data_IF_900346208895
#
_entry.id   IF_900346208895
#
_cell.length_a   1.000
_cell.length_b   1.000
_cell.length_c   1.000
_cell.angle_alpha   90.00
_cell.angle_beta   90.00
_cell.angle_gamma   90.00
#
_symmetry.space_group_name_H-M   'P 1'
#
loop_
_entity.id
_entity.type
_entity.pdbx_description
1 polymer ?
#
# COMPACT_ATOMS: atom_id res chain seq x y z
N UNK A 1 10.88 -11.88 -12.86
CA UNK A 1 11.79 -11.26 -12.53
C UNK A 1 10.71 -10.66 -10.83
N UNK A 2 11.79 -11.18 -9.72
CA UNK A 2 11.07 -11.43 -8.46
C UNK A 2 10.77 -9.99 -7.76
N UNK A 3 9.45 -10.32 -7.64
CA UNK A 3 9.58 -8.67 -7.25
C UNK A 3 9.10 -8.44 -5.50
N UNK A 4 9.07 -8.03 -4.20
CA UNK A 4 8.96 -7.62 -3.24
C UNK A 4 8.97 -6.49 -2.70
N UNK A 5 7.94 -6.86 -1.84
CA UNK A 5 7.40 -5.56 -1.33
C UNK A 5 7.39 -5.36 0.67
N UNK A 6 8.08 -4.49 1.09
CA UNK A 6 7.74 -4.36 2.29
C UNK A 6 6.81 -2.93 2.96
N UNK A 7 6.48 -3.05 3.94
CA UNK A 7 5.65 -1.69 4.09
C UNK A 7 6.09 -2.01 5.63
N UNK A 8 6.21 -0.59 6.38
CA UNK A 8 6.78 -0.48 7.57
C UNK A 8 5.51 0.80 8.04
N UNK A 9 4.45 0.68 9.19
CA UNK A 9 3.94 2.15 9.87
C UNK A 9 5.15 2.34 10.63
N UNK A 10 5.02 4.14 11.26
CA UNK A 10 5.93 4.98 11.88
C UNK A 10 4.48 5.37 12.41
N UNK A 11 4.69 5.37 13.76
CA UNK A 11 3.55 6.59 14.67
C UNK A 11 4.20 7.13 16.02
N UNK A 12 3.65 7.94 15.65
CA UNK A 12 3.73 8.85 17.44
C UNK A 12 2.55 8.40 18.21
N UNK A 13 2.89 7.76 19.45
CA UNK A 13 2.34 7.15 20.98
C UNK A 13 2.80 7.70 21.63
N UNK A 14 1.89 8.24 22.62
CA UNK A 14 1.50 9.02 24.09
C UNK A 14 1.81 7.75 25.09
N UNK A 15 3.00 7.39 25.21
CA UNK A 15 3.40 6.72 27.05
C UNK A 15 3.93 6.77 28.25
N UNK A 16 2.75 7.07 29.18
CA UNK A 16 3.44 7.88 30.65
C UNK A 16 3.68 9.37 29.81
N UNK A 17 3.00 9.96 28.83
CA UNK A 17 3.09 11.64 29.43
C UNK A 17 4.02 11.84 28.45
N UNK A 18 4.75 10.93 27.31
CA UNK A 18 6.33 11.14 26.67
C UNK A 18 5.41 10.59 25.28
N UNK A 19 5.74 11.44 24.07
CA UNK A 19 5.30 11.40 23.05
C UNK A 19 6.93 10.18 22.43
N UNK A 20 6.40 8.76 21.92
CA UNK A 20 7.82 7.70 21.47
C UNK A 20 7.05 7.44 20.04
N UNK A 21 7.65 7.65 19.36
CA UNK A 21 8.12 6.76 17.33
C UNK A 21 8.20 5.44 18.13
N UNK A 22 6.85 4.74 17.65
CA UNK A 22 6.76 3.34 17.08
C UNK A 22 6.91 2.99 15.77
N UNK A 23 7.68 1.85 15.47
CA UNK A 23 7.70 1.63 13.94
C UNK A 23 7.21 -0.47 13.87
N UNK A 24 6.34 -0.48 13.02
CA UNK A 24 5.77 -1.67 13.07
C UNK A 24 5.68 -2.39 11.17
N UNK A 25 6.42 -3.70 11.17
CA UNK A 25 6.17 -4.11 10.30
C UNK A 25 4.86 -4.34 9.79
N UNK A 26 4.29 -4.11 8.73
CA UNK A 26 2.63 -4.79 8.27
C UNK A 26 2.69 -5.87 7.74
N UNK A 27 2.58 -6.97 7.54
CA UNK A 27 1.97 -8.01 6.83
C UNK A 27 1.24 -7.61 5.67
N UNK A 28 1.76 -7.95 4.68
CA UNK A 28 0.84 -8.17 3.35
C UNK A 28 0.17 -9.52 3.07
N UNK A 29 -0.60 -9.75 2.72
CA UNK A 29 -1.50 -10.78 1.97
C UNK A 29 -0.61 -11.17 1.16
N UNK A 30 0.24 -10.52 0.22
CA UNK A 30 0.79 -10.94 -1.15
C UNK A 30 2.22 -9.56 -1.10
N UNK A 31 3.39 -10.22 -0.31
CA UNK A 31 4.40 -9.26 -0.59
C UNK A 31 5.20 -9.90 -1.42
N UNK A 32 5.15 -10.68 -2.39
CA UNK A 32 5.99 -11.45 -3.45
C UNK A 32 5.20 -11.50 -4.32
N UNK A 33 5.55 -11.10 -5.74
CA UNK A 33 5.34 -11.48 -7.41
C UNK A 33 6.32 -12.11 -7.91
N UNK A 34 5.54 -12.78 -8.97
CA UNK A 34 6.82 -13.53 -9.97
C UNK A 34 7.17 -12.43 -10.83
N UNK A 35 6.26 -11.65 -11.73
CA UNK A 35 6.43 -10.62 -12.30
C UNK A 35 5.48 -9.64 -12.20
N UNK A 36 5.97 -8.69 -12.33
CA UNK A 36 5.09 -6.63 -12.60
C UNK A 36 4.62 -6.57 -13.61
N UNK A 37 3.83 -7.15 -14.54
CA UNK A 37 3.29 -6.59 -15.91
C UNK A 37 2.42 -5.88 -16.02
N UNK A 38 1.60 -5.53 -14.86
CA UNK A 38 0.45 -4.50 -15.02
C UNK A 38 1.09 -3.64 -13.49
N UNK A 39 -0.61 -3.24 -12.58
CA UNK A 39 -0.53 -2.95 -11.77
C UNK A 39 -0.74 -4.20 -10.46
N UNK A 40 0.08 -3.45 -8.69
CA UNK A 40 0.02 -4.55 -7.52
C UNK A 40 -0.27 -3.72 -7.21
N UNK A 41 -1.70 -4.23 -6.43
CA UNK A 41 -2.18 -3.63 -4.98
C UNK A 41 -1.60 -4.53 -3.91
N UNK A 42 -0.98 -3.31 -3.09
CA UNK A 42 -0.40 -3.93 -1.46
C UNK A 42 -1.39 -4.09 -1.12
N UNK A 43 -2.04 -5.02 0.06
CA UNK A 43 -2.94 -5.27 0.91
C UNK A 43 -2.53 -5.75 2.53
N UNK A 44 -2.71 -4.84 3.37
CA UNK A 44 -2.14 -5.43 4.79
C UNK A 44 -3.57 -5.42 5.49
N UNK A 45 -4.07 -6.87 5.70
CA UNK A 45 -5.08 -7.12 6.38
C UNK A 45 -5.12 -6.93 7.83
N UNK A 46 -5.70 -5.95 8.71
CA UNK A 46 -6.52 -5.36 9.80
C UNK A 46 -6.88 -6.67 10.12
N UNK A 47 -6.24 -6.82 11.27
CA UNK A 47 -7.05 -7.91 11.84
C UNK A 47 -6.33 -7.82 13.22
N UNK A 48 -6.53 -8.93 14.39
CA UNK A 48 -6.70 -8.40 15.85
C UNK A 48 -4.98 -8.09 15.83
N UNK A 49 -4.11 -8.93 15.27
CA UNK A 49 -2.83 -8.21 15.47
C UNK A 49 -2.00 -7.37 14.87
N UNK A 50 -2.97 -6.55 13.71
CA UNK A 50 -2.33 -5.29 13.29
C UNK A 50 -2.37 -4.18 14.15
N UNK A 51 -1.35 -3.40 13.99
CA UNK A 51 -1.06 -2.04 15.29
C UNK A 51 -2.30 -1.10 14.76
N UNK A 52 -3.39 -1.49 13.30
CA UNK A 52 -4.20 -0.71 12.73
C UNK A 52 -5.43 -1.58 13.43
N UNK A 53 -5.74 -1.90 14.42
CA UNK A 53 -6.74 -3.03 14.61
C UNK A 53 -7.78 -1.58 15.87
N UNK A 54 -8.71 -1.83 15.28
CA UNK A 54 -9.54 -0.69 15.67
C UNK A 54 -9.54 0.64 15.71
N UNK A 55 -8.82 1.04 14.88
CA UNK A 55 -8.56 2.11 14.11
C UNK A 55 -9.61 3.17 13.14
N UNK A 56 -10.46 3.94 14.05
CA UNK A 56 -11.06 4.78 12.96
C UNK A 56 -10.83 5.90 12.46
N UNK A 57 -11.55 6.60 11.88
CA UNK A 57 -11.45 7.55 10.52
C UNK A 57 -10.67 8.72 11.73
N UNK A 58 -11.10 8.71 12.47
CA UNK A 58 -10.66 9.91 13.42
C UNK A 58 -9.56 9.52 14.12
N UNK A 59 -8.86 8.29 14.10
CA UNK A 59 -7.43 8.32 15.00
C UNK A 59 -6.22 8.66 13.82
N UNK A 60 -7.20 8.33 12.55
CA UNK A 60 -5.92 8.71 11.37
C UNK A 60 -5.99 9.99 11.08
N UNK A 61 -6.63 11.01 11.91
CA UNK A 61 -6.74 12.32 11.64
C UNK A 61 -6.10 12.87 12.91
N UNK A 62 -6.16 12.37 13.91
CA UNK A 62 -5.48 12.79 15.04
C UNK A 62 -4.32 12.26 15.73
N UNK A 63 -3.41 11.57 14.94
CA UNK A 63 -2.29 10.25 15.04
C UNK A 63 -1.45 10.94 14.42
N UNK A 64 -0.36 11.60 14.62
CA UNK A 64 0.94 11.21 13.63
C UNK A 64 1.29 9.77 13.25
N UNK A 65 1.39 9.54 11.68
CA UNK A 65 1.64 8.39 10.93
C UNK A 65 1.77 8.34 9.96
N UNK A 66 2.85 7.24 9.44
CA UNK A 66 3.14 7.56 8.15
C UNK A 66 3.66 5.58 7.92
N UNK A 67 3.17 5.48 6.72
CA UNK A 67 3.63 4.17 6.25
C UNK A 67 4.14 4.50 5.15
N UNK A 68 5.26 3.49 5.18
CA UNK A 68 6.67 3.56 4.23
C UNK A 68 5.96 2.08 3.53
N UNK A 69 6.80 2.61 2.33
CA UNK A 69 6.47 1.28 1.12
C UNK A 69 7.82 1.41 0.65
N UNK A 70 8.45 0.10 0.35
CA UNK A 70 9.42 -0.45 0.08
C UNK A 70 9.50 -1.38 -1.06
N UNK A 71 9.32 -1.21 -2.03
CA UNK A 71 9.56 -2.18 -3.71
C UNK A 71 10.87 -2.55 -3.94
N UNK A 72 11.32 -3.99 -4.39
CA UNK A 72 12.41 -4.49 -4.50
C UNK A 72 12.12 -5.41 -5.91
N UNK A 73 13.01 -5.15 -6.94
CA UNK A 73 13.42 -5.94 -7.97
C UNK A 73 14.15 -6.32 -8.78
N UNK A 74 14.02 -7.54 -9.15
CA UNK A 74 15.38 -7.91 -10.33
C UNK A 74 14.94 -7.28 -11.61
N UNK A 75 15.58 -6.42 -12.19
CA UNK A 75 15.28 -6.11 -13.76
C UNK A 75 16.68 -6.43 -14.61
N UNK A 76 16.09 -7.55 -15.53
CA UNK A 76 16.02 -8.04 -16.63
C UNK A 76 17.54 -7.40 -17.52
N UNK A 77 16.71 -6.36 -17.43
CA UNK A 77 17.86 -5.73 -18.42
C UNK A 77 18.76 -4.84 -18.37
N UNK A 78 19.03 -4.45 -17.04
CA UNK A 78 20.06 -4.04 -16.60
C UNK A 78 20.82 -4.85 -15.46
N UNK A 79 20.32 -6.69 -15.36
CA UNK A 79 21.00 -7.87 -14.29
C UNK A 79 21.17 -6.98 -13.02
N UNK A 80 20.30 -6.61 -12.36
CA UNK A 80 20.59 -5.70 -10.98
C UNK A 80 19.24 -5.39 -10.52
N UNK A 81 19.50 -5.58 -9.24
CA UNK A 81 18.05 -5.11 -8.53
C UNK A 81 17.72 -3.61 -8.42
N UNK A 82 16.89 -3.43 -8.78
CA UNK A 82 16.39 -1.90 -8.38
C UNK A 82 15.56 -1.97 -6.86
N UNK A 83 15.45 -0.58 -6.70
CA UNK A 83 14.57 -0.79 -5.57
C UNK A 83 13.53 1.29 -5.80
N UNK A 84 12.31 0.96 -4.94
CA UNK A 84 12.09 1.93 -4.98
C UNK A 84 11.10 2.46 -3.90
N UNK A 85 10.69 3.57 -3.45
CA UNK A 85 10.48 3.77 -2.05
C UNK A 85 9.57 4.91 -2.02
N UNK A 86 8.57 5.04 -1.43
CA UNK A 86 7.49 6.20 -1.12
C UNK A 86 7.27 6.00 0.30
N UNK A 87 6.26 7.14 1.22
CA UNK A 87 5.40 7.25 2.11
C UNK A 87 4.05 7.59 1.85
N UNK A 88 3.71 7.33 2.62
CA UNK A 88 1.98 8.00 2.90
C UNK A 88 2.07 8.70 4.13
N UNK A 89 1.58 9.72 4.70
CA UNK A 89 0.84 10.37 6.23
C UNK A 89 -0.11 10.19 5.85
N UNK A 90 -0.57 9.80 7.22
CA UNK A 90 -2.22 9.17 8.00
C UNK A 90 -2.98 10.55 7.09
N UNK A 91 -2.39 11.77 6.89
CA UNK A 91 -3.16 12.57 6.07
C UNK A 91 -3.46 12.26 4.62
N UNK A 92 -3.09 11.37 4.24
CA UNK A 92 -2.97 10.78 2.55
C UNK A 92 -3.92 9.75 2.52
N UNK A 93 -4.39 9.07 3.72
CA UNK A 93 -4.61 7.68 3.64
C UNK A 93 -6.29 7.78 3.92
N UNK A 94 -6.66 7.39 3.13
CA UNK A 94 -8.33 8.06 2.43
C UNK A 94 -9.35 6.68 3.28
N UNK A 95 -9.81 7.31 4.72
CA UNK A 95 -11.19 5.82 5.11
C UNK A 95 -12.03 5.75 4.40
N UNK A 96 -12.33 4.25 4.52
CA UNK A 96 -13.39 3.65 3.61
C UNK A 96 -13.83 3.79 2.00
N UNK A 97 -12.19 3.73 1.27
CA UNK A 97 -12.23 3.81 -0.16
C UNK A 97 -11.70 2.19 -0.81
N UNK A 98 -12.23 2.55 -1.73
CA UNK A 98 -11.87 1.25 -2.92
C UNK A 98 -11.38 2.27 -4.38
N UNK A 99 -9.64 1.31 -4.87
CA UNK A 99 -9.47 1.36 -5.60
C UNK A 99 -10.39 1.00 -6.84
N UNK A 100 -10.51 1.71 -8.01
CA UNK A 100 -11.32 1.37 -9.27
C UNK A 100 -10.34 0.22 -9.93
N UNK A 101 -10.94 -0.67 -10.38
CA UNK A 101 -10.39 -1.17 -11.93
C UNK A 101 -9.43 -0.76 -12.91
N UNK A 102 -8.09 -0.24 -12.86
CA UNK A 102 -7.72 0.30 -13.94
C UNK A 102 -7.44 -0.77 -15.25
N UNK A 103 -8.08 -1.82 -15.86
CA UNK A 103 -8.23 -2.50 -16.59
C UNK A 103 -9.02 -3.60 -17.15
N UNK A 104 -9.26 -3.54 -18.46
CA UNK A 104 -10.29 -4.67 -19.18
C UNK A 104 -9.71 -4.73 -20.34
N UNK A 105 -10.68 -5.39 -20.92
CA UNK A 105 -10.70 -6.62 -22.24
C UNK A 105 -10.52 -5.95 -23.71
N UNK A 106 -9.97 -5.73 -24.18
CA UNK A 106 -9.93 -4.76 -25.32
C UNK A 106 -11.28 -5.07 -26.38
N UNK A 107 -12.23 -4.61 -27.35
CA UNK A 107 -13.43 -4.63 -27.88
C UNK A 107 -13.06 -6.06 -28.83
N UNK A 108 -12.16 -6.65 -29.22
CA UNK A 108 -11.91 -8.15 -30.12
C UNK A 108 -11.60 -9.16 -29.00
N UNK A 109 -11.66 -9.16 -27.70
CA UNK A 109 -10.84 -9.75 -26.88
C UNK A 109 -9.23 -10.22 -26.97
N UNK A 110 -8.67 -9.34 -27.58
CA UNK A 110 -6.94 -9.94 -28.14
C UNK A 110 -6.18 -9.86 -27.31
N UNK A 111 -6.54 -8.41 -26.41
CA UNK A 111 -5.62 -7.37 -25.81
C UNK A 111 -5.89 -7.22 -24.17
N UNK A 112 -5.23 -6.92 -23.24
CA UNK A 112 -5.81 -5.86 -22.07
C UNK A 112 -5.35 -4.75 -22.05
N UNK A 113 -6.30 -4.10 -21.74
CA UNK A 113 -6.03 -2.45 -22.21
C UNK A 113 -6.06 -2.35 -20.60
N UNK A 114 -4.99 -1.50 -20.54
CA UNK A 114 -4.83 -0.81 -19.34
C UNK A 114 -4.59 0.75 -19.17
N UNK A 115 -5.37 1.36 -18.30
CA UNK A 115 -5.68 2.72 -17.89
C UNK A 115 -5.32 3.65 -16.60
N UNK A 116 -3.78 4.11 -17.28
CA UNK A 116 -2.59 4.63 -16.17
C UNK A 116 -3.58 5.98 -15.61
N UNK A 117 -4.11 6.58 -16.36
CA UNK A 117 -4.83 7.78 -15.77
C UNK A 117 -5.75 7.30 -14.22
N UNK A 118 -6.29 5.83 -14.32
CA UNK A 118 -7.00 5.46 -13.05
C UNK A 118 -5.77 4.90 -11.99
N UNK A 119 -4.91 5.01 -11.85
CA UNK A 119 -3.84 4.40 -11.20
C UNK A 119 -4.33 4.92 -9.91
N UNK A 120 -4.72 6.37 -9.52
CA UNK A 120 -5.10 6.45 -7.93
C UNK A 120 -6.35 7.32 -8.07
N UNK A 121 -7.29 6.25 -9.08
CA UNK A 121 -8.81 6.45 -9.03
C UNK A 121 -9.19 5.72 -7.84
N UNK A 122 -10.32 6.25 -6.99
CA UNK A 122 -11.43 5.49 -6.22
C UNK A 122 -12.32 5.80 -5.98
N UNK A 123 -13.27 4.93 -5.51
CA UNK A 123 -14.59 5.33 -4.90
C UNK A 123 -15.22 5.00 -3.26
N UNK A 124 -15.46 6.20 -3.00
CA UNK A 124 -15.83 5.93 -1.34
C UNK A 124 -16.74 4.64 -1.37
N UNK A 125 -17.10 4.23 -0.17
CA UNK A 125 -17.73 2.80 -0.34
C UNK A 125 -18.26 2.87 1.78
N UNK A 126 -19.81 2.69 1.56
CA UNK A 126 -20.02 2.43 3.11
C UNK A 126 -19.42 1.32 4.20
N UNK A 127 -19.03 1.10 5.07
CA UNK A 127 -17.99 0.74 5.77
C UNK A 127 -19.15 0.04 6.79
#
# INVERSE_FOLDING_TARGET
TDAKAKVTLGMSLEENGLKTNKFYNLELELDRINALSLSWTLVHPITENSPLYNFTEEDFKKTHGEILVFITTFDDMFSNTVAARTSYTFEEVIYGAKFETMYNRSKDNSKTILHLDKLNSYNSVNL
#
